data_IF_154574163667
#
_entry.id   IF_154574163667
#
_cell.length_a   1.000
_cell.length_b   1.000
_cell.length_c   1.000
_cell.angle_alpha   90.00
_cell.angle_beta   90.00
_cell.angle_gamma   90.00
#
_symmetry.space_group_name_H-M   'P 1'
#
loop_
_entity.id
_entity.type
_entity.pdbx_description
1 polymer ?
#
# COMPACT_ATOMS: atom_id res chain seq x y z
N UNK A 1 2.77 -6.44 -16.55
CA UNK A 1 2.94 -4.88 -16.07
C UNK A 1 3.59 -4.78 -14.99
N UNK A 2 4.16 -3.66 -15.37
CA UNK A 2 4.97 -2.76 -14.26
C UNK A 2 4.30 -2.34 -12.89
N UNK A 3 4.94 -2.67 -11.88
CA UNK A 3 4.37 -1.67 -11.09
C UNK A 3 5.42 0.02 -10.47
N UNK A 4 4.26 0.99 -10.59
CA UNK A 4 4.92 2.04 -10.31
C UNK A 4 5.06 2.31 -8.53
N UNK A 5 5.74 3.70 -8.96
CA UNK A 5 5.84 4.14 -7.70
C UNK A 5 4.34 5.06 -6.93
N UNK A 6 4.54 5.04 -5.90
CA UNK A 6 3.86 5.95 -5.09
C UNK A 6 3.11 7.28 -5.40
N UNK A 7 1.88 7.44 -6.29
CA UNK A 7 1.87 9.11 -6.64
C UNK A 7 1.81 9.89 -5.87
N UNK A 8 2.28 11.35 -6.07
CA UNK A 8 1.98 12.27 -4.55
C UNK A 8 1.07 12.42 -4.37
N UNK A 9 0.14 12.33 -4.55
CA UNK A 9 -1.44 12.96 -3.90
C UNK A 9 -2.09 11.53 -3.78
N UNK A 10 -1.07 10.46 -3.33
CA UNK A 10 -1.71 9.40 -2.90
C UNK A 10 -1.84 9.46 -0.78
N UNK A 11 -2.94 9.36 -0.34
CA UNK A 11 -2.82 9.73 1.34
C UNK A 11 -1.54 8.88 2.25
N UNK A 12 -0.90 10.42 2.98
CA UNK A 12 0.60 10.21 3.15
C UNK A 12 0.61 8.74 4.17
N UNK A 13 -0.51 8.58 4.79
CA UNK A 13 -0.69 7.01 6.01
C UNK A 13 -0.41 5.96 4.84
N UNK A 14 -1.17 5.58 3.49
CA UNK A 14 -1.07 4.93 2.82
C UNK A 14 0.13 4.99 1.73
N UNK A 15 0.63 5.86 1.67
CA UNK A 15 1.97 6.01 1.01
C UNK A 15 3.03 5.15 1.89
N UNK A 16 2.44 5.25 3.08
CA UNK A 16 3.74 4.52 3.76
C UNK A 16 3.75 2.97 3.73
N UNK A 17 2.62 2.41 3.51
CA UNK A 17 2.13 0.96 3.72
C UNK A 17 2.22 0.27 2.24
N UNK A 18 2.24 1.37 1.36
CA UNK A 18 2.27 0.28 -0.06
C UNK A 18 3.57 0.41 -0.60
N UNK A 19 3.15 -0.81 -1.56
CA UNK A 19 4.50 -1.29 -2.23
C UNK A 19 4.31 -0.53 -3.50
N UNK A 20 3.55 0.14 -3.77
CA UNK A 20 3.75 0.32 -5.27
C UNK A 20 2.30 0.75 -5.58
N UNK A 21 1.61 1.43 -6.98
CA UNK A 21 0.52 1.01 -7.63
C UNK A 21 0.37 0.56 -8.86
N UNK A 22 -0.95 -0.02 -9.37
CA UNK A 22 -0.43 -1.05 -10.55
C UNK A 22 -2.01 -0.28 -11.13
N UNK A 23 -1.70 0.22 -12.34
CA UNK A 23 -2.78 0.66 -13.85
C UNK A 23 -3.42 -0.36 -13.78
N UNK A 24 -4.58 -0.16 -13.92
CA UNK A 24 -6.04 -1.50 -14.02
C UNK A 24 -7.19 0.01 -14.94
N UNK A 25 -6.99 -0.45 -16.43
CA UNK A 25 -8.56 0.01 -16.98
C UNK A 25 -8.74 0.93 -16.79
N UNK A 26 -7.94 2.21 -16.69
CA UNK A 26 -8.65 3.66 -15.97
C UNK A 26 -8.74 3.89 -14.73
N UNK A 27 -8.31 3.05 -13.88
CA UNK A 27 -8.65 3.10 -12.71
C UNK A 27 -6.99 2.76 -11.63
N UNK A 28 -6.93 2.83 -10.76
CA UNK A 28 -5.58 3.23 -9.72
C UNK A 28 -5.50 1.80 -8.65
N UNK A 29 -5.02 0.31 -8.99
CA UNK A 29 -4.59 -0.36 -7.48
C UNK A 29 -3.73 0.12 -7.16
N UNK A 30 -3.67 0.42 -5.85
CA UNK A 30 -2.80 0.31 -4.83
C UNK A 30 -2.30 -0.64 -4.18
N UNK A 31 -0.77 -1.45 -4.35
CA UNK A 31 -0.57 -2.20 -3.99
C UNK A 31 -0.09 -2.51 -2.40
N UNK A 32 -0.96 -3.34 -1.05
CA UNK A 32 -0.27 -3.42 -0.37
C UNK A 32 1.14 -3.59 0.43
N UNK A 33 1.81 -3.38 0.86
CA UNK A 33 3.36 -3.84 1.31
C UNK A 33 2.38 -4.74 2.75
N UNK A 34 2.51 -6.12 2.34
CA UNK A 34 1.99 -6.87 3.69
C UNK A 34 3.24 -6.78 5.19
N UNK A 35 4.39 -6.93 4.87
CA UNK A 35 5.27 -6.61 5.49
C UNK A 35 5.43 -5.46 6.41
N UNK A 36 5.02 -4.29 5.99
CA UNK A 36 4.93 -2.93 6.56
C UNK A 36 3.79 -3.01 7.36
N UNK A 37 2.47 -3.65 7.18
CA UNK A 37 1.24 -3.77 7.73
C UNK A 37 1.32 -4.39 8.88
N UNK A 38 1.99 -5.69 9.08
CA UNK A 38 2.44 -6.85 10.24
C UNK A 38 3.31 -5.95 11.19
N UNK A 39 4.16 -5.29 10.34
CA UNK A 39 5.36 -4.12 11.55
C UNK A 39 4.35 -3.24 12.64
N UNK A 40 3.27 -2.62 12.02
CA UNK A 40 2.46 -1.79 12.38
C UNK A 40 1.09 -2.51 13.67
N UNK A 41 1.09 -3.73 13.39
CA UNK A 41 -0.06 -4.45 13.92
C UNK A 41 0.36 -4.92 15.03
N UNK A 42 0.98 -4.67 16.53
CA UNK A 42 1.33 -5.11 17.63
C UNK A 42 0.49 -5.90 18.48
N UNK A 43 -1.10 -5.43 18.04
CA UNK A 43 -1.96 -5.82 19.13
C UNK A 43 -3.23 -6.53 18.38
N UNK A 44 -3.21 -6.60 17.21
CA UNK A 44 -4.64 -7.34 17.02
C UNK A 44 -4.84 -8.89 16.82
N UNK A 45 -3.56 -9.42 17.17
CA UNK A 45 -3.31 -11.02 17.12
C UNK A 45 -3.68 -11.16 18.69
N UNK A 46 -3.72 -10.66 19.72
CA UNK A 46 -3.89 -10.68 20.95
C UNK A 46 -5.61 -10.96 22.10
N UNK A 47 -6.61 -10.96 20.37
CA UNK A 47 -7.16 -11.17 21.15
C UNK A 47 -8.18 -12.40 21.30
#
# INVERSE_FOLDING_TARGET
>A
AGMEENPVNLDPRMAKLAGGVHRLDGQLMVVLDVDRVLELAPEMMAA
#
